data_IF_964584525584
#
_entry.id   IF_964584525584
#
_cell.length_a   1.000
_cell.length_b   1.000
_cell.length_c   1.000
_cell.angle_alpha   90.00
_cell.angle_beta   90.00
_cell.angle_gamma   90.00
#
_symmetry.space_group_name_H-M   'P 1'
#
loop_
_entity.id
_entity.type
_entity.pdbx_description
1 polymer ?
#
# COMPACT_ATOMS: atom_id res chain seq x y z
N UNK A 1 15.03 27.21 1.10
CA UNK A 1 15.24 25.53 0.24
C UNK A 1 13.73 24.70 1.03
N UNK A 2 13.94 24.99 -0.15
CA UNK A 2 11.81 23.80 -0.20
C UNK A 2 11.57 22.58 -0.56
N UNK A 3 11.81 21.75 0.71
CA UNK A 3 11.90 20.24 1.37
C UNK A 3 10.40 20.27 0.53
N UNK A 4 10.10 19.77 -0.62
CA UNK A 4 8.97 18.98 -1.07
C UNK A 4 8.79 17.91 -0.47
N UNK A 5 8.40 17.75 0.41
CA UNK A 5 7.41 16.06 0.76
C UNK A 5 6.94 15.41 0.11
N UNK A 6 7.48 14.96 -0.73
CA UNK A 6 6.92 13.74 -1.21
C UNK A 6 6.57 12.95 -0.55
N UNK A 7 4.51 13.58 -0.43
CA UNK A 7 3.69 12.46 0.36
C UNK A 7 3.88 10.68 -0.24
N UNK A 8 4.86 10.47 0.10
CA UNK A 8 4.92 8.74 -0.43
C UNK A 8 3.64 7.73 0.28
N UNK A 9 3.18 7.56 -0.47
CA UNK A 9 1.66 7.28 -0.52
C UNK A 9 2.03 5.84 0.95
N UNK A 10 0.95 6.01 1.95
CA UNK A 10 0.72 4.99 2.59
C UNK A 10 0.01 3.78 1.70
N UNK A 11 0.21 2.85 1.38
CA UNK A 11 0.29 2.43 -0.04
C UNK A 11 -0.48 0.41 0.50
N UNK A 12 -0.10 0.16 1.60
CA UNK A 12 -0.56 -1.07 1.83
C UNK A 12 -0.92 -1.83 3.23
N UNK A 13 -1.74 -1.40 2.83
CA UNK A 13 -3.08 -2.09 4.20
C UNK A 13 -4.15 -2.72 3.50
N UNK A 14 -3.95 -3.63 2.51
CA UNK A 14 -5.03 -4.10 1.76
C UNK A 14 -5.36 -5.71 1.69
N UNK A 15 -5.00 -6.11 2.28
CA UNK A 15 -5.06 -7.55 1.78
C UNK A 15 -5.36 -8.78 2.92
N UNK A 16 -6.41 -8.83 3.64
CA UNK A 16 -6.73 -9.83 4.60
C UNK A 16 -6.88 -9.52 6.10
N UNK A 17 -7.57 -9.61 6.83
CA UNK A 17 -7.86 -10.19 7.88
C UNK A 17 -8.38 -11.45 7.69
N UNK A 18 -8.36 -12.37 8.53
CA UNK A 18 -9.06 -13.70 8.38
C UNK A 18 -10.57 -13.58 8.62
N UNK A 19 -11.12 -13.51 7.88
CA UNK A 19 -12.94 -13.86 8.15
C UNK A 19 -12.98 -15.60 8.55
N UNK A 20 -13.21 -15.81 9.41
CA UNK A 20 -13.46 -17.37 9.74
C UNK A 20 -14.51 -17.24 9.02
N UNK A 21 -14.44 -18.16 8.07
CA UNK A 21 -15.58 -19.04 7.20
C UNK A 21 -15.38 -20.22 7.62
N UNK A 22 -16.27 -20.50 8.08
CA UNK A 22 -16.91 -21.81 8.38
C UNK A 22 -17.85 -22.29 7.19
N UNK A 23 -17.36 -23.32 6.70
CA UNK A 23 -18.44 -23.72 5.65
C UNK A 23 -18.23 -23.73 4.84
N UNK A 24 -17.74 -23.30 3.96
CA UNK A 24 -18.41 -23.98 2.33
C UNK A 24 -17.39 -24.66 1.80
N UNK A 25 -17.61 -26.01 1.13
CA UNK A 25 -17.03 -27.03 0.69
C UNK A 25 -16.44 -26.26 -1.13
N UNK A 26 -15.63 -25.90 -1.18
CA UNK A 26 -15.54 -25.34 -2.64
C UNK A 26 -15.65 -26.27 -3.55
N UNK A 27 -16.26 -26.98 -4.33
CA UNK A 27 -15.62 -28.08 -4.98
C UNK A 27 -14.69 -27.39 -6.45
N UNK A 28 -13.84 -28.66 -6.44
CA UNK A 28 -12.92 -28.35 -7.56
C UNK A 28 -13.06 -28.19 -8.44
N UNK A 29 -13.25 -27.38 -9.74
CA UNK A 29 -13.64 -27.67 -10.86
C UNK A 29 -12.58 -28.52 -11.61
N UNK A 30 -12.97 -29.56 -12.18
CA UNK A 30 -11.66 -30.08 -12.90
C UNK A 30 -10.92 -29.25 -13.77
N UNK A 31 -9.43 -29.35 -13.76
CA UNK A 31 -8.70 -28.61 -14.71
C UNK A 31 -8.64 -29.18 -15.95
N UNK A 32 -9.09 -28.64 -16.71
CA UNK A 32 -9.12 -29.15 -18.60
C UNK A 32 -7.92 -29.20 -18.73
N UNK A 33 -7.13 -30.75 -19.33
CA UNK A 33 -6.53 -30.70 -20.51
C UNK A 33 -5.39 -29.50 -20.90
N UNK A 34 -4.53 -28.66 -20.32
CA UNK A 34 -3.43 -27.95 -21.08
C UNK A 34 -3.14 -28.47 -22.66
N UNK A 35 -3.66 -28.46 -24.09
CA UNK A 35 -3.38 -28.44 -25.19
C UNK A 35 -2.31 -27.23 -25.02
N UNK A 36 -1.20 -28.24 -25.81
CA UNK A 36 0.25 -27.45 -25.64
C UNK A 36 0.44 -26.70 -26.84
N UNK A 37 -0.47 -25.80 -27.23
CA UNK A 37 0.32 -25.03 -28.23
C UNK A 37 1.38 -24.57 -28.39
N UNK A 38 1.94 -24.98 -29.38
CA UNK A 38 3.44 -24.96 -29.91
C UNK A 38 3.40 -23.70 -30.68
N UNK A 39 3.51 -22.71 -30.61
CA UNK A 39 3.48 -21.52 -31.04
C UNK A 39 5.24 -21.13 -30.76
N UNK A 40 5.92 -21.67 -31.82
CA UNK A 40 7.36 -20.92 -31.40
C UNK A 40 7.70 -19.70 -32.05
N UNK A 41 7.09 -18.79 -30.83
CA UNK A 41 7.70 -17.38 -31.30
C UNK A 41 9.36 -17.10 -31.12
N UNK A 42 10.39 -16.71 -32.33
CA UNK A 42 11.76 -16.53 -32.20
C UNK A 42 11.77 -16.01 -30.52
N UNK A 43 12.64 -16.28 -29.57
CA UNK A 43 13.25 -15.48 -28.75
C UNK A 43 13.99 -14.44 -29.06
N UNK A 44 13.94 -13.08 -28.89
CA UNK A 44 14.01 -12.24 -29.28
C UNK A 44 15.18 -11.90 -28.29
N UNK A 45 16.28 -12.15 -27.95
CA UNK A 45 17.43 -11.92 -27.44
C UNK A 45 17.47 -10.58 -26.90
N UNK A 46 17.19 -10.31 -25.52
CA UNK A 46 17.17 -8.76 -25.27
C UNK A 46 18.63 -8.10 -25.50
N UNK A 47 18.40 -7.21 -25.83
CA UNK A 47 19.94 -6.24 -26.18
C UNK A 47 20.32 -5.43 -24.78
N UNK A 48 22.00 -5.53 -24.29
CA UNK A 48 22.13 -4.97 -23.73
C UNK A 48 21.81 -3.58 -23.03
N UNK A 49 21.30 -2.69 -24.21
CA UNK A 49 20.94 -1.40 -23.87
C UNK A 49 18.93 -1.35 -23.39
N UNK A 50 18.78 -2.54 -23.85
CA UNK A 50 16.93 -2.61 -23.64
C UNK A 50 17.14 -3.06 -22.31
N UNK A 51 18.17 -4.22 -21.56
CA UNK A 51 18.68 -4.63 -20.75
C UNK A 51 18.77 -3.50 -19.18
N UNK A 52 18.89 -2.12 -19.62
CA UNK A 52 19.82 -1.20 -19.21
C UNK A 52 18.50 -0.13 -18.46
N UNK A 53 17.78 -0.19 -19.45
CA UNK A 53 16.03 0.88 -19.78
C UNK A 53 15.54 0.23 -18.69
N UNK A 54 15.03 -1.34 -18.86
CA UNK A 54 14.17 -2.44 -18.43
C UNK A 54 14.62 -2.10 -16.58
N UNK A 55 16.35 -2.40 -16.71
CA UNK A 55 16.66 -2.50 -14.93
C UNK A 55 16.99 -1.00 -14.34
N UNK A 56 16.43 0.45 -15.21
CA UNK A 56 16.33 1.06 -14.45
C UNK A 56 15.16 1.48 -13.77
N UNK A 57 14.30 0.92 -14.61
CA UNK A 57 12.44 0.68 -13.73
C UNK A 57 12.07 -0.24 -12.67
N UNK A 58 12.49 -1.73 -12.71
CA UNK A 58 12.93 -2.51 -12.23
C UNK A 58 13.57 -1.73 -10.63
N UNK A 59 14.88 -1.04 -10.61
CA UNK A 59 15.48 -0.79 -9.26
C UNK A 59 14.20 0.78 -8.86
N UNK A 60 13.87 1.41 -9.51
CA UNK A 60 12.77 2.34 -9.28
C UNK A 60 11.36 1.54 -8.59
N UNK A 61 11.14 0.74 -8.90
CA UNK A 61 9.92 -0.25 -8.52
C UNK A 61 10.15 -0.76 -7.40
N UNK A 62 11.68 -1.29 -6.90
CA UNK A 62 11.94 -1.72 -5.67
C UNK A 62 12.13 -1.03 -5.07
N UNK A 63 12.38 0.06 -5.36
CA UNK A 63 12.64 1.62 -4.20
C UNK A 63 11.47 1.87 -3.68
N UNK A 64 10.43 1.58 -4.40
CA UNK A 64 8.83 2.01 -4.47
C UNK A 64 7.86 0.83 -3.39
N UNK A 65 8.54 -0.15 -3.17
CA UNK A 65 8.12 -1.22 -2.83
C UNK A 65 8.82 -1.17 -1.70
N UNK A 66 10.01 -0.73 -1.22
CA UNK A 66 10.35 -0.84 0.18
C UNK A 66 9.81 0.12 0.75
N UNK A 67 9.54 1.44 0.15
CA UNK A 67 8.73 2.70 0.97
C UNK A 67 7.20 2.06 1.80
N UNK A 68 7.10 1.36 0.60
CA UNK A 68 5.58 0.55 0.91
C UNK A 68 5.32 -0.05 1.81
N UNK A 69 6.59 -1.23 1.42
CA UNK A 69 6.51 -2.16 3.15
C UNK A 69 7.20 -1.24 4.43
N UNK A 70 7.82 -0.17 4.15
CA UNK A 70 8.29 0.89 5.78
C UNK A 70 6.88 1.11 6.11
N UNK A 71 5.85 1.86 5.08
CA UNK A 71 4.76 2.48 5.39
C UNK A 71 3.51 1.61 6.41
N UNK A 72 3.89 0.11 5.18
CA UNK A 72 3.19 -1.22 5.95
C UNK A 72 3.24 -1.42 7.30
N UNK A 73 4.59 -1.33 7.88
CA UNK A 73 5.19 -2.11 9.54
C UNK A 73 4.36 -0.61 10.35
N UNK A 74 4.68 0.48 9.58
CA UNK A 74 4.54 1.59 10.38
C UNK A 74 2.60 1.81 10.96
N UNK A 75 2.26 1.06 9.47
CA UNK A 75 0.25 1.26 9.64
C UNK A 75 -0.16 0.05 10.65
N UNK A 76 1.12 -0.65 11.25
CA UNK A 76 0.87 -2.23 11.55
C UNK A 76 -0.12 -3.18 11.05
N UNK A 77 0.18 -3.26 9.84
CA UNK A 77 -0.38 -3.77 8.49
C UNK A 77 -0.15 -5.43 8.88
N UNK A 78 -1.25 -6.07 8.42
CA UNK A 78 -1.64 -7.60 8.53
C UNK A 78 0.13 -8.09 8.18
N UNK A 79 0.20 -9.70 9.05
CA UNK A 79 1.56 -10.00 8.47
C UNK A 79 1.38 -10.91 6.51
N UNK A 80 0.02 -11.27 6.60
CA UNK A 80 -0.21 -11.86 4.85
C UNK A 80 0.02 -11.01 3.91
N UNK A 81 -0.19 -9.07 4.60
CA UNK A 81 -0.02 -7.76 3.18
C UNK A 81 1.47 -7.57 3.24
N UNK A 82 2.27 -7.81 4.42
CA UNK A 82 3.76 -7.45 4.72
C UNK A 82 4.50 -8.98 3.70
N UNK A 83 4.15 -10.16 3.77
CA UNK A 83 4.10 -11.26 3.05
C UNK A 83 4.20 -11.22 1.73
N UNK A 84 3.09 -10.16 1.17
CA UNK A 84 3.05 -9.77 -0.35
C UNK A 84 3.80 -9.25 -0.72
N UNK A 85 3.82 -7.56 -0.18
CA UNK A 85 5.13 -7.00 -0.49
C UNK A 85 6.44 -7.15 -0.16
N UNK A 86 6.90 -8.18 0.34
CA UNK A 86 8.02 -9.09 0.74
C UNK A 86 8.00 -10.28 -0.98
N UNK A 87 7.05 -11.17 -0.90
CA UNK A 87 7.31 -11.85 -2.40
C UNK A 87 7.55 -10.74 -3.35
N UNK A 88 7.15 -9.42 -3.67
CA UNK A 88 7.02 -8.51 -4.50
C UNK A 88 7.98 -8.43 -4.73
N UNK A 89 9.16 -7.97 -3.84
CA UNK A 89 10.35 -7.79 -3.14
C UNK A 89 11.47 -8.37 -3.85
N UNK A 90 10.99 -9.60 -3.27
CA UNK A 90 12.06 -10.60 -3.87
C UNK A 90 11.95 -11.26 -5.37
N UNK A 91 10.83 -11.12 -5.75
CA UNK A 91 10.88 -11.44 -7.25
C UNK A 91 10.98 -10.33 -8.42
N UNK A 92 11.02 -8.61 -8.02
CA UNK A 92 11.58 -8.01 -8.41
C UNK A 92 13.23 -7.80 -8.61
N UNK A 93 13.90 -8.73 -6.93
CA UNK A 93 15.53 -8.64 -6.75
C UNK A 93 15.38 -9.63 -8.04
N UNK A 94 15.03 -10.76 -8.36
CA UNK A 94 15.20 -11.85 -9.40
C UNK A 94 14.92 -11.54 -10.77
N UNK A 95 14.33 -10.41 -10.93
CA UNK A 95 14.18 -10.06 -12.27
C UNK A 95 15.75 -8.86 -12.67
N UNK A 96 15.49 -8.22 -11.39
CA UNK A 96 17.53 -7.09 -11.59
C UNK A 96 18.03 -8.52 -11.77
N UNK A 97 18.12 -9.39 -10.82
CA UNK A 97 19.48 -10.56 -11.11
C UNK A 97 20.05 -10.96 -12.77
N UNK A 98 18.59 -11.29 -13.15
CA UNK A 98 18.24 -11.67 -14.80
C UNK A 98 18.75 -10.51 -15.71
N UNK A 99 18.13 -9.31 -15.37
CA UNK A 99 18.80 -8.11 -16.23
C UNK A 99 20.41 -8.01 -16.66
N UNK A 100 20.51 -8.01 -14.83
CA UNK A 100 22.55 -7.95 -14.80
C UNK A 100 22.65 -9.22 -15.68
N UNK A 101 23.03 -10.02 -15.52
CA UNK A 101 23.10 -11.25 -15.89
C UNK A 101 23.19 -11.45 -17.70
N UNK A 102 21.82 -10.85 -18.43
CA UNK A 102 21.86 -9.96 -19.65
C UNK A 102 23.17 -9.10 -19.99
N UNK A 103 23.32 -8.21 -19.13
CA UNK A 103 24.31 -6.79 -19.11
C UNK A 103 25.54 -7.50 -19.07
N UNK A 104 25.72 -8.67 -18.61
CA UNK A 104 27.16 -8.90 -18.33
C UNK A 104 27.49 -9.88 -19.54
N UNK A 105 26.82 -9.45 -20.72
CA UNK A 105 27.30 -10.63 -21.75
C UNK A 105 26.58 -12.20 -21.25
N UNK A 106 25.65 -12.51 -20.50
CA UNK A 106 25.75 -13.87 -19.40
C UNK A 106 24.03 -14.33 -20.48
N UNK A 107 23.74 -15.22 -20.52
CA UNK A 107 21.91 -15.47 -20.82
C UNK A 107 20.86 -15.24 -20.04
N UNK A 108 19.92 -14.87 -20.54
CA UNK A 108 19.07 -14.55 -19.38
C UNK A 108 18.34 -16.11 -19.20
N UNK A 109 18.32 -16.55 -17.67
CA UNK A 109 17.50 -17.33 -17.40
C UNK A 109 16.12 -17.58 -17.19
N UNK A 110 15.18 -16.37 -17.51
CA UNK A 110 14.43 -16.19 -18.08
C UNK A 110 13.57 -15.45 -18.82
N UNK A 111 12.35 -16.01 -19.38
CA UNK A 111 12.11 -15.74 -20.71
C UNK A 111 10.81 -14.60 -20.55
N UNK A 112 10.73 -13.80 -21.47
CA UNK A 112 9.76 -12.46 -21.92
C UNK A 112 10.22 -11.55 -20.30
N UNK A 113 11.41 -10.74 -20.27
CA UNK A 113 11.66 -10.56 -19.49
C UNK A 113 11.06 -8.91 -19.53
N UNK A 114 11.01 -7.97 -20.88
CA UNK A 114 10.22 -6.97 -20.75
C UNK A 114 8.99 -7.22 -19.87
N UNK A 115 7.90 -8.20 -20.68
CA UNK A 115 6.76 -8.29 -20.18
C UNK A 115 6.37 -8.76 -18.71
N UNK A 116 7.34 -9.45 -18.17
CA UNK A 116 7.59 -9.49 -16.98
C UNK A 116 7.88 -8.00 -16.13
N UNK A 117 8.51 -7.27 -16.14
CA UNK A 117 8.74 -5.68 -16.09
C UNK A 117 7.30 -5.00 -16.14
N UNK A 118 6.89 -5.39 -17.21
CA UNK A 118 5.25 -4.45 -17.22
C UNK A 118 4.15 -5.29 -16.52
N UNK A 119 4.44 -6.56 -15.83
CA UNK A 119 3.44 -6.95 -15.10
C UNK A 119 4.02 -6.65 -13.40
N UNK A 120 5.18 -6.50 -13.44
CA UNK A 120 5.52 -6.71 -11.99
C UNK A 120 5.09 -4.66 -11.81
N UNK A 121 5.12 -3.42 -12.73
CA UNK A 121 4.89 -2.61 -13.12
C UNK A 121 3.63 -2.09 -13.06
N UNK A 122 2.52 -3.41 -13.52
CA UNK A 122 1.15 -3.39 -13.42
C UNK A 122 0.99 -3.77 -11.56
N UNK A 123 1.39 -4.87 -11.52
CA UNK A 123 0.99 -4.85 -9.93
C UNK A 123 1.12 -4.13 -8.76
N UNK A 124 2.15 -3.34 -9.06
CA UNK A 124 3.04 -2.24 -8.18
C UNK A 124 1.84 -0.89 -7.90
N UNK A 125 1.40 -0.54 -9.32
CA UNK A 125 0.65 0.60 -9.62
C UNK A 125 -0.96 -0.24 -9.32
N UNK A 126 -1.31 -1.33 -9.21
CA UNK A 126 -2.78 -2.01 -9.22
C UNK A 126 -2.50 -1.93 -7.24
N UNK A 127 -1.45 -2.21 -6.74
CA UNK A 127 -1.47 -2.15 -5.13
C UNK A 127 -1.27 -0.64 -5.10
N UNK A 128 -0.55 0.49 -5.59
CA UNK A 128 -1.23 1.46 -4.92
C UNK A 128 -2.05 2.33 -5.53
N UNK A 129 -2.92 2.04 -6.40
CA UNK A 129 -4.42 2.30 -6.73
C UNK A 129 -5.32 1.76 -5.90
N UNK A 130 -5.40 0.74 -5.47
CA UNK A 130 -5.93 -0.12 -4.81
C UNK A 130 -6.32 0.84 -3.59
N UNK A 131 -5.10 0.85 -2.67
CA UNK A 131 -4.72 1.56 -1.09
C UNK A 131 -5.61 2.79 -1.64
N UNK A 132 -5.22 3.77 -2.56
CA UNK A 132 -6.32 5.31 -2.68
C UNK A 132 -7.65 5.17 -3.06
N UNK A 133 -8.33 4.10 -3.93
CA UNK A 133 -9.89 4.04 -4.43
C UNK A 133 -10.21 2.86 -3.47
N UNK A 134 -9.68 1.73 -2.94
CA UNK A 134 -10.44 0.94 -2.10
C UNK A 134 -10.73 1.21 -0.48
N UNK A 135 -10.00 2.44 -0.32
CA UNK A 135 -10.08 2.62 1.18
C UNK A 135 -11.35 2.38 1.88
N UNK A 136 -12.32 3.01 1.37
CA UNK A 136 -13.82 2.69 1.96
C UNK A 136 -14.79 1.58 1.30
N UNK A 137 -14.03 0.52 0.52
CA UNK A 137 -14.76 -0.36 0.29
C UNK A 137 -14.76 -2.10 0.92
N UNK A 138 -15.86 -2.60 1.00
CA UNK A 138 -15.83 -3.83 2.30
C UNK A 138 -15.04 -4.57 1.45
N UNK A 139 -14.44 -5.97 2.64
CA UNK A 139 -13.73 -6.82 2.53
C UNK A 139 -13.46 -7.70 1.04
N UNK A 140 -14.69 -8.21 0.76
CA UNK A 140 -14.41 -9.02 -0.38
C UNK A 140 -14.31 -8.16 -1.32
N UNK A 141 -14.07 -6.73 -2.18
CA UNK A 141 -13.42 -5.50 -2.76
C UNK A 141 -11.83 -6.12 -2.80
N UNK A 142 -11.05 -6.09 -1.58
CA UNK A 142 -10.15 -5.93 -1.09
C UNK A 142 -9.52 -7.83 -1.24
N UNK A 143 -10.33 -8.80 -1.03
CA UNK A 143 -10.34 -9.67 -1.40
C UNK A 143 -9.85 -10.47 -2.87
N UNK A 144 -10.60 -9.74 -3.75
CA UNK A 144 -10.39 -10.09 -4.82
C UNK A 144 -9.48 -9.45 -5.74
N UNK A 145 -8.85 -8.24 -5.59
CA UNK A 145 -7.60 -8.03 -5.90
C UNK A 145 -6.55 -8.68 -5.66
N UNK A 146 -6.58 -9.33 -4.03
CA UNK A 146 -5.58 -9.55 -3.53
C UNK A 146 -5.20 -11.47 -4.20
N UNK A 147 -5.88 -12.12 -4.59
CA UNK A 147 -6.11 -13.20 -4.83
C UNK A 147 -5.44 -13.13 -7.06
N UNK A 148 -5.98 -11.53 -7.24
CA UNK A 148 -5.47 -11.97 -8.93
C UNK A 148 -3.88 -11.50 -8.46
N UNK A 149 -3.12 -10.70 -7.80
CA UNK A 149 -1.93 -10.24 -7.48
C UNK A 149 -1.07 -11.24 -6.96
N UNK A 150 -1.55 -12.33 -5.99
CA UNK A 150 -1.13 -13.50 -5.57
C UNK A 150 -0.84 -14.61 -6.79
N UNK A 151 -1.94 -14.82 -7.77
CA UNK A 151 -1.71 -15.64 -8.77
C UNK A 151 -1.05 -14.98 -10.00
N UNK A 152 -0.90 -13.81 -10.13
CA UNK A 152 0.28 -12.56 -10.71
C UNK A 152 1.83 -12.68 -10.15
N UNK A 153 2.02 -12.81 -8.83
CA UNK A 153 3.19 -13.00 -8.21
C UNK A 153 3.60 -14.49 -8.88
N UNK A 154 2.79 -15.89 -8.59
CA UNK A 154 3.27 -16.76 -8.87
C UNK A 154 3.68 -17.52 -10.71
N UNK A 155 2.90 -16.46 -11.44
CA UNK A 155 3.24 -16.28 -12.88
C UNK A 155 4.85 -15.48 -13.00
N UNK A 156 4.94 -14.75 -12.65
CA UNK A 156 5.84 -13.59 -12.71
C UNK A 156 7.34 -14.47 -12.40
N UNK A 157 7.04 -15.87 -11.20
CA UNK A 157 8.17 -16.51 -11.14
C UNK A 157 8.45 -17.82 -11.95
N UNK A 158 7.00 -17.70 -12.63
CA UNK A 158 7.33 -19.07 -13.49
C UNK A 158 8.39 -18.73 -14.79
N UNK A 159 8.99 -20.02 -14.69
CA UNK A 159 10.64 -19.92 -15.92
C UNK A 159 9.66 -19.42 -17.32
N UNK A 160 8.46 -20.96 -17.28
CA UNK A 160 8.26 -21.56 -18.53
C UNK A 160 6.81 -20.69 -18.98
N UNK A 161 6.35 -19.46 -18.56
CA UNK A 161 5.40 -18.15 -18.96
C UNK A 161 5.44 -18.04 -20.33
N UNK A 162 4.70 -17.70 -20.99
CA UNK A 162 4.81 -17.22 -21.66
C UNK A 162 4.45 -15.50 -22.05
N UNK A 163 4.72 -14.51 -23.04
CA UNK A 163 4.33 -13.19 -22.96
C UNK A 163 2.80 -13.31 -23.30
N UNK A 164 2.16 -14.11 -23.77
CA UNK A 164 0.37 -13.85 -24.31
C UNK A 164 -0.11 -14.42 -22.59
N UNK A 165 0.63 -15.60 -21.84
CA UNK A 165 0.04 -15.36 -20.07
C UNK A 165 0.35 -14.05 -19.26
N UNK A 166 1.29 -13.69 -19.51
CA UNK A 166 1.73 -12.40 -18.76
C UNK A 166 1.00 -11.43 -18.57
N UNK A 167 0.68 -11.01 -20.48
CA UNK A 167 -0.11 -10.04 -20.85
C UNK A 167 -1.72 -10.32 -20.46
N UNK A 168 -2.47 -11.52 -20.08
CA UNK A 168 -3.78 -12.13 -20.02
C UNK A 168 -3.80 -11.47 -18.61
N UNK A 169 -2.72 -11.79 -17.83
CA UNK A 169 -2.97 -12.06 -16.17
C UNK A 169 -2.47 -10.27 -15.97
N UNK A 170 -2.07 -9.54 -16.63
CA UNK A 170 -1.63 -8.25 -16.31
C UNK A 170 -3.27 -7.36 -16.48
N UNK A 171 -4.01 -7.74 -17.81
CA UNK A 171 -5.58 -7.59 -17.98
C UNK A 171 -5.97 -7.99 -16.96
N UNK A 172 -6.42 -9.50 -16.63
CA UNK A 172 -6.69 -9.73 -15.45
C UNK A 172 -6.71 -8.75 -14.06
N UNK A 173 -5.13 -8.80 -13.89
CA UNK A 173 -4.65 -7.67 -12.24
C UNK A 173 -5.95 -6.40 -12.45
N UNK A 174 -5.68 -5.55 -14.12
CA UNK A 174 -6.36 -4.36 -14.27
C UNK A 174 -8.11 -4.38 -13.98
N UNK A 175 -8.56 -5.76 -14.65
CA UNK A 175 -9.95 -6.11 -14.59
C UNK A 175 -10.66 -6.07 -12.75
N UNK A 176 -9.50 -6.93 -12.15
CA UNK A 176 -10.05 -6.89 -10.53
C UNK A 176 -9.95 -5.83 -10.15
N UNK A 177 -8.96 -4.80 -10.26
CA UNK A 177 -8.99 -3.52 -9.34
C UNK A 177 -10.12 -2.60 -10.32
N UNK A 178 -10.57 -2.62 -11.20
CA UNK A 178 -11.81 -2.05 -12.14
C UNK A 178 -13.00 -2.81 -11.55
N UNK A 179 -13.32 -4.11 -11.10
CA UNK A 179 -14.03 -4.42 -10.51
C UNK A 179 -14.19 -4.67 -8.88
N UNK A 180 -13.64 -4.12 -8.36
CA UNK A 180 -13.20 -4.16 -6.79
C UNK A 180 -13.91 -2.71 -6.72
N UNK A 181 -13.33 -1.32 -7.40
CA UNK A 181 -13.88 -0.61 -7.43
C UNK A 181 -15.58 0.25 -7.57
N UNK A 182 -16.45 -1.23 -8.04
CA UNK A 182 -18.02 -0.83 -8.39
C UNK A 182 -18.11 -2.29 -7.20
N UNK A 183 -17.21 -2.00 -6.61
CA UNK A 183 -18.27 -3.51 -5.36
C UNK A 183 -18.55 -1.88 -4.27
N UNK A 184 -19.51 -2.50 -3.08
CA UNK A 184 -20.10 -1.48 -2.18
C UNK A 184 -19.43 -1.06 -1.43
N UNK A 185 -19.57 -0.32 -1.04
CA UNK A 185 -19.00 0.92 0.45
C UNK A 185 -18.89 0.63 1.32
N UNK A 186 -18.30 0.56 2.57
CA UNK A 186 -18.93 -0.14 3.97
C UNK A 186 -19.66 1.12 4.69
N UNK A 187 -20.60 0.68 4.98
CA UNK A 187 -21.55 1.99 5.94
C UNK A 187 -20.56 1.91 7.35
N UNK A 188 -21.07 3.20 8.00
CA UNK A 188 -20.79 3.58 9.12
C UNK A 188 -20.94 2.58 10.75
N UNK A 189 -21.75 1.43 10.47
CA UNK A 189 -21.68 0.25 11.22
C UNK A 189 -21.11 -1.06 11.10
N UNK A 190 -20.59 -1.15 9.75
CA UNK A 190 -19.75 -1.93 9.53
C UNK A 190 -18.42 -2.16 10.09
N UNK A 191 -17.97 -3.25 10.50
CA UNK A 191 -16.30 -3.45 10.93
C UNK A 191 -15.56 -2.89 9.94
N UNK A 192 -14.53 -1.86 10.50
CA UNK A 192 -13.04 -1.18 10.24
C UNK A 192 -12.94 -2.28 9.50
N UNK A 193 -12.70 -2.16 7.92
CA UNK A 193 -11.55 -2.76 7.40
C UNK A 193 -9.86 -1.97 7.72
N UNK A 194 -8.86 -2.63 7.82
CA UNK A 194 -7.52 -2.33 7.68
C UNK A 194 -7.35 -0.96 6.55
N UNK A 195 -7.91 -0.88 5.74
CA UNK A 195 -7.78 0.63 5.12
C UNK A 195 -8.34 1.85 5.80
N UNK A 196 -9.73 1.34 6.19
CA UNK A 196 -10.07 2.64 7.18
C UNK A 196 -9.55 3.05 8.29
N UNK A 197 -8.77 1.47 8.86
CA UNK A 197 -8.13 1.96 10.09
C UNK A 197 -6.89 3.10 9.71
N UNK A 198 -6.18 2.67 8.22
CA UNK A 198 -4.71 3.24 7.58
C UNK A 198 -5.10 4.72 7.61
N UNK A 199 -6.22 5.50 7.47
CA UNK A 199 -6.88 6.50 7.56
C UNK A 199 -6.53 7.25 8.53
N UNK A 200 -7.03 6.52 10.00
CA UNK A 200 -6.49 6.93 11.66
C UNK A 200 -5.28 6.91 11.63
N UNK A 201 -4.00 6.18 11.42
CA UNK A 201 -3.04 5.68 11.27
C UNK A 201 -2.26 6.81 10.58
N UNK A 202 -2.46 7.60 9.46
CA UNK A 202 -1.69 8.19 8.86
C UNK A 202 -2.08 9.62 9.36
N UNK A 203 -2.89 9.82 9.80
CA UNK A 203 -3.59 11.42 10.89
C UNK A 203 -2.81 11.32 12.24
N UNK A 204 -2.97 10.10 12.94
CA UNK A 204 -2.01 9.93 13.92
C UNK A 204 -1.14 10.24 14.20
N UNK A 205 -0.07 9.71 12.75
CA UNK A 205 1.22 10.20 12.20
C UNK A 205 1.63 11.38 11.98
N UNK A 206 0.59 11.82 11.36
CA UNK A 206 0.90 13.80 11.12
C UNK A 206 0.85 14.03 12.23
N UNK A 207 -0.03 14.07 12.94
CA UNK A 207 -0.61 14.66 14.66
C UNK A 207 0.60 14.16 15.26
N UNK A 208 1.65 13.42 15.29
CA UNK A 208 2.70 13.15 16.38
C UNK A 208 3.54 13.64 15.84
N UNK A 209 3.93 14.01 14.67
CA UNK A 209 5.05 14.64 14.11
C UNK A 209 4.25 16.36 14.40
N UNK A 210 3.28 16.87 14.31
CA UNK A 210 3.59 18.12 14.89
C UNK A 210 3.29 18.70 16.16
N UNK A 211 2.73 17.31 16.88
CA UNK A 211 3.03 17.39 18.46
C UNK A 211 4.26 18.09 18.62
N UNK A 212 4.95 17.20 18.04
CA UNK A 212 6.46 17.62 18.55
C UNK A 212 7.43 18.16 17.90
N UNK A 213 6.96 19.26 16.95
CA UNK A 213 7.63 19.98 16.41
C UNK A 213 6.67 21.41 16.65
N UNK A 214 5.31 21.50 16.65
CA UNK A 214 4.66 22.56 16.83
C UNK A 214 3.99 23.15 18.53
N UNK A 215 3.41 21.89 18.66
CA UNK A 215 3.28 21.76 20.73
C UNK A 215 3.83 21.77 21.72
N UNK A 216 4.53 20.65 21.87
CA UNK A 216 5.53 20.04 22.96
C UNK A 216 6.88 21.73 23.09
N UNK A 217 7.42 22.33 22.43
CA UNK A 217 7.91 23.33 22.47
C UNK A 217 7.68 24.41 23.38
N UNK A 218 6.60 24.30 22.79
CA UNK A 218 5.52 25.96 22.44
C UNK A 218 4.51 26.38 23.52
N UNK A 219 3.81 24.42 24.21
CA UNK A 219 2.67 24.81 25.22
C UNK A 219 2.94 24.19 26.51
N UNK A 220 2.07 24.45 27.34
CA UNK A 220 2.00 24.13 29.09
C UNK A 220 1.61 22.98 29.10
N UNK A 221 2.27 22.06 30.08
CA UNK A 221 2.20 20.79 30.20
C UNK A 221 0.76 20.29 30.08
N UNK A 222 -0.16 20.48 30.79
CA UNK A 222 -1.77 20.57 30.74
C UNK A 222 -2.06 20.35 29.58
N UNK A 223 -1.62 21.19 28.35
CA UNK A 223 -2.39 21.06 26.92
C UNK A 223 -1.60 19.88 26.39
N UNK A 224 -0.12 19.53 26.64
CA UNK A 224 0.37 18.22 25.95
C UNK A 224 -0.38 16.88 26.96
N UNK A 225 -0.78 17.53 27.90
CA UNK A 225 -1.42 16.19 28.30
C UNK A 225 -2.43 15.56 27.85
N UNK A 226 -3.76 16.29 27.72
CA UNK A 226 -4.30 16.33 27.26
C UNK A 226 -4.85 16.18 25.47
N UNK A 227 -3.65 16.49 25.05
CA UNK A 227 -3.58 16.39 23.28
C UNK A 227 -2.89 14.61 23.28
N UNK A 228 -1.90 14.18 24.29
CA UNK A 228 -1.22 13.21 24.57
C UNK A 228 -2.51 12.66 24.77
N UNK A 229 -3.21 12.40 25.78
CA UNK A 229 -4.15 11.48 25.96
C UNK A 229 -5.89 11.14 24.97
N UNK A 230 -5.58 11.84 24.09
CA UNK A 230 -6.69 11.91 22.94
C UNK A 230 -5.93 11.05 21.73
N UNK A 231 -4.36 11.67 21.66
CA UNK A 231 -3.34 10.37 20.73
C UNK A 231 -3.78 9.13 21.34
N UNK A 232 -3.50 8.85 22.45
CA UNK A 232 -3.70 7.21 22.85
C UNK A 232 -4.60 6.90 23.11
N UNK A 233 -6.02 7.51 23.29
CA UNK A 233 -7.24 7.41 22.99
C UNK A 233 -7.37 6.49 21.42
N UNK A 234 -7.12 7.53 20.70
CA UNK A 234 -7.32 7.23 19.13
C UNK A 234 -6.39 5.95 19.01
N UNK A 235 -5.33 5.85 19.41
CA UNK A 235 -4.48 4.62 18.97
C UNK A 235 -5.05 3.31 19.59
N UNK A 236 -5.49 3.16 20.63
CA UNK A 236 -6.54 1.89 21.36
C UNK A 236 -7.59 2.16 19.92
N UNK A 237 -8.33 2.80 19.32
CA UNK A 237 -9.49 2.19 18.51
C UNK A 237 -8.43 1.50 17.16
N UNK A 238 -7.62 2.27 16.64
CA UNK A 238 -6.31 1.66 15.82
C UNK A 238 -6.29 0.33 16.25
N UNK A 239 -6.14 -0.22 17.34
CA UNK A 239 -5.63 -1.64 17.44
C UNK A 239 -6.93 -2.79 17.84
N UNK A 240 -8.20 -1.49 17.71
CA UNK A 240 -9.11 -3.02 18.37
C UNK A 240 -9.69 -3.57 16.90
N UNK A 241 -9.80 -4.83 17.06
CA UNK A 241 -9.57 -5.80 15.83
C UNK A 241 -11.31 -5.89 15.46
N UNK A 242 -12.41 -5.22 15.68
CA UNK A 242 -13.84 -5.53 15.96
C UNK A 242 -14.10 -3.66 15.67
N UNK A 243 -13.76 -2.77 15.42
CA UNK A 243 -13.85 -1.07 15.70
C UNK A 243 -14.66 -1.04 14.26
N UNK A 244 -15.86 -0.19 14.67
CA UNK A 244 -17.22 0.04 13.36
C UNK A 244 -15.86 0.81 12.68
N UNK A 245 -16.18 1.76 11.63
CA UNK A 245 -16.24 2.76 10.90
C UNK A 245 -16.48 3.67 11.41
N UNK A 246 -17.46 4.23 11.83
CA UNK A 246 -17.86 5.26 12.49
C UNK A 246 -17.54 5.59 13.86
N UNK A 247 -16.24 5.00 14.64
CA UNK A 247 -15.73 4.94 15.19
C UNK A 247 -14.18 5.39 15.13
N UNK A 248 -13.66 4.77 14.11
CA UNK A 248 -12.50 4.99 12.80
C UNK A 248 -12.91 6.35 13.16
N UNK A 249 -14.13 6.78 12.03
CA UNK A 249 -13.67 8.07 11.91
C UNK A 249 -13.76 9.50 13.21
N UNK A 250 -14.68 8.65 13.62
CA UNK A 250 -14.95 9.61 15.63
C UNK A 250 -13.58 10.31 16.09
N UNK A 251 -12.40 8.63 16.19
CA UNK A 251 -11.17 8.75 16.05
C UNK A 251 -10.44 10.47 15.77
N UNK A 252 -10.29 10.02 13.97
CA UNK A 252 -9.71 11.16 13.85
C UNK A 252 -10.49 12.21 13.78
N UNK A 253 -11.82 12.12 14.18
CA UNK A 253 -11.91 14.11 14.49
C UNK A 253 -11.81 14.18 16.09
N UNK A 254 -11.99 13.28 16.71
CA UNK A 254 -11.36 13.85 17.94
C UNK A 254 -9.73 14.55 18.13
N UNK A 255 -9.17 13.43 17.37
CA UNK A 255 -7.40 13.60 17.66
C UNK A 255 -6.80 15.08 17.06
N UNK A 256 -7.78 15.15 15.46
CA UNK A 256 -7.98 16.67 14.89
C UNK A 256 -8.17 17.77 15.65
N UNK A 257 -9.33 17.68 16.55
CA UNK A 257 -9.84 18.86 17.71
C UNK A 257 -8.86 19.00 18.81
N UNK A 258 -8.45 17.76 19.35
CA UNK A 258 -7.80 17.86 20.29
C UNK A 258 -5.82 18.88 19.81
N UNK A 259 -5.49 18.42 19.17
CA UNK A 259 -4.69 19.24 18.19
C UNK A 259 -5.18 20.50 18.05
N UNK A 260 -6.05 20.96 17.23
CA UNK A 260 -6.51 22.57 17.18
C UNK A 260 -7.00 23.08 18.44
N UNK A 261 -7.10 22.56 19.46
CA UNK A 261 -7.44 23.04 20.60
C UNK A 261 -6.26 23.18 21.12
N UNK A 262 -4.97 22.48 21.06
CA UNK A 262 -3.58 22.82 22.01
C UNK A 262 -3.25 23.89 20.87
N UNK A 263 -3.37 24.01 19.98
CA UNK A 263 -2.99 25.52 19.11
C UNK A 263 -3.17 26.59 19.68
N UNK A 264 -4.42 26.54 19.81
CA UNK A 264 -5.29 27.78 20.16
C UNK A 264 -4.98 27.69 21.52
N UNK A 265 -4.31 27.18 22.98
CA UNK A 265 -4.03 26.87 23.85
C UNK A 265 -2.90 27.93 24.37
N UNK A 266 -2.81 28.70 25.43
CA UNK A 266 -1.60 29.52 25.78
C UNK A 266 -0.32 29.08 26.15
N UNK A 267 0.54 29.62 25.29
CA UNK A 267 2.13 29.09 25.48
C UNK A 267 2.90 29.25 26.65
N UNK A 268 3.55 28.54 26.85
CA UNK A 268 4.42 28.64 28.07
C UNK A 268 4.73 30.45 28.50
N UNK A 269 5.32 31.37 29.43
CA UNK A 269 5.78 31.82 29.73
C UNK A 269 7.22 32.01 29.52
N UNK A 270 7.62 32.86 28.23
CA UNK A 270 9.22 33.17 27.66
C UNK A 270 8.97 31.85 26.75
N UNK A 271 8.16 31.06 26.03
CA UNK A 271 8.25 30.96 25.12
C UNK A 271 7.69 32.06 23.80
N UNK A 272 8.61 32.02 22.54
CA UNK A 272 8.40 32.27 21.39
C UNK A 272 7.20 32.18 20.93
N UNK A 273 6.54 33.17 20.05
CA UNK A 273 4.89 32.54 19.48
C UNK A 273 5.02 30.90 18.48
N UNK A 274 4.31 30.32 18.40
CA UNK A 274 4.25 29.11 17.87
C UNK A 274 4.52 29.54 16.06
N UNK A 275 5.42 28.94 15.19
CA UNK A 275 5.86 29.35 13.55
C UNK A 275 4.26 29.09 13.06
N UNK A 276 3.99 30.19 11.93
CA UNK A 276 3.44 30.35 11.40
C UNK A 276 3.09 28.97 10.59
N UNK A 277 4.03 28.33 10.16
CA UNK A 277 4.19 26.93 9.56
C UNK A 277 3.32 26.13 10.37
N UNK A 278 2.97 26.17 11.24
CA UNK A 278 2.66 25.72 12.38
C UNK A 278 0.85 25.70 12.66
N UNK A 279 0.52 26.95 11.85
CA UNK A 279 -1.29 26.75 12.01
C UNK A 279 -1.58 26.67 10.92
N UNK A 280 -2.77 26.11 10.96
CA UNK A 280 -3.44 25.78 9.95
C UNK A 280 -3.55 27.00 8.86
N UNK A 281 -3.42 26.87 7.18
CA UNK A 281 -4.23 28.10 6.55
C UNK A 281 -5.03 28.37 6.69
N UNK A 282 -4.91 30.02 6.98
CA UNK A 282 -6.78 30.54 6.77
C UNK A 282 -7.85 29.92 5.88
N UNK A 283 -8.78 29.63 6.40
CA UNK A 283 -10.01 29.12 5.34
C UNK A 283 -10.12 30.05 4.67
N UNK A 284 -9.53 29.94 3.35
CA UNK A 284 -10.05 30.42 1.74
C UNK A 284 -11.74 31.06 2.23
N UNK A 285 -11.94 32.27 2.64
CA UNK A 285 -13.31 32.64 2.34
C UNK A 285 -13.75 33.09 0.98
#
# INVERSE_FOLDING_TARGET
>A
MKVKFLAAPLIVGALMAPAAFSGATAHAAPVAPIVAVSATQPNKTLSVAEAQKELQVVNARIASLLDTQKSAKEAFAPANVLNIIGKLLETARRIKEALVNVIKGGIAFLKSIPTRVELLVTMVDTVNGAAHTLQDKAQPAHSHVFLELVHASVLLVTVSATSDQLKDEMAAVKKALAEAQKMPDLKPNDVATFYTKTKLSRVLRQIRFDRNTCVLPFKRLGTIYFMSRALLKSTGVLMEPLVRVSEVDQAITDVKAAYQDALKAPNRLLTPAVPSVCLPAPAAS
#
